data_IF_907198282544
#
_entry.id   IF_907198282544
#
_cell.length_a   1.000
_cell.length_b   1.000
_cell.length_c   1.000
_cell.angle_alpha   90.00
_cell.angle_beta   90.00
_cell.angle_gamma   90.00
#
_symmetry.space_group_name_H-M   'P 1'
#
loop_
_entity.id
_entity.type
_entity.pdbx_description
1 polymer ?
#
# COMPACT_ATOMS: atom_id res chain seq x y z
N UNK A 1 30.75 16.14 -31.87
CA UNK A 1 31.67 15.21 -30.73
C UNK A 1 30.76 14.57 -29.72
N UNK A 2 30.64 13.12 -29.50
CA UNK A 2 29.79 12.31 -29.28
C UNK A 2 30.41 12.48 -27.51
N UNK A 3 29.20 12.51 -26.64
CA UNK A 3 29.69 11.68 -25.29
C UNK A 3 28.78 10.83 -24.81
N UNK A 4 29.26 9.50 -24.18
CA UNK A 4 28.83 8.47 -23.91
C UNK A 4 27.98 8.17 -22.83
N UNK A 5 26.31 7.82 -23.22
CA UNK A 5 25.76 7.69 -21.82
C UNK A 5 26.52 6.29 -21.47
N UNK A 6 27.05 6.23 -19.78
CA UNK A 6 27.26 4.81 -18.79
C UNK A 6 25.81 4.66 -18.74
N UNK A 7 25.09 3.73 -18.72
CA UNK A 7 23.88 2.47 -18.25
C UNK A 7 24.83 1.77 -17.60
N UNK A 8 24.55 2.12 -16.14
CA UNK A 8 24.65 1.07 -15.59
C UNK A 8 23.62 -0.87 -15.06
N UNK A 9 24.24 -1.17 -15.60
CA UNK A 9 22.69 -2.45 -15.78
C UNK A 9 22.74 -2.78 -14.43
N UNK A 10 21.88 -2.71 -13.69
CA UNK A 10 21.38 -3.50 -12.37
C UNK A 10 21.41 -4.95 -13.08
N UNK A 11 21.71 -5.57 -12.20
CA UNK A 11 21.94 -7.45 -11.95
C UNK A 11 20.72 -7.65 -12.27
N UNK A 12 20.22 -8.67 -13.13
CA UNK A 12 19.00 -9.41 -13.16
C UNK A 12 19.58 -10.74 -12.39
N UNK A 13 18.89 -11.17 -11.17
CA UNK A 13 18.88 -12.45 -10.61
C UNK A 13 18.70 -13.61 -11.55
N UNK A 14 19.99 -14.63 -11.73
CA UNK A 14 19.97 -15.63 -12.26
C UNK A 14 19.52 -16.88 -11.67
N UNK A 15 17.81 -17.49 -11.35
CA UNK A 15 17.96 -17.85 -10.80
C UNK A 15 18.04 -20.30 -11.51
N UNK A 16 19.70 -20.02 -11.65
CA UNK A 16 20.21 -21.39 -11.64
C UNK A 16 21.79 -21.81 -10.74
N UNK A 17 20.76 -22.42 -9.63
CA UNK A 17 21.76 -23.59 -8.77
C UNK A 17 21.01 -24.82 -8.00
N UNK A 18 20.90 -25.43 -8.72
CA UNK A 18 20.63 -26.86 -8.64
C UNK A 18 21.52 -27.78 -8.43
N UNK A 19 21.68 -27.87 -7.47
CA UNK A 19 22.12 -28.95 -6.24
C UNK A 19 23.14 -30.13 -7.51
N UNK A 20 24.09 -30.66 -7.29
CA UNK A 20 24.47 -31.72 -7.63
C UNK A 20 25.83 -32.57 -6.38
N UNK A 21 25.15 -33.30 -5.59
CA UNK A 21 25.88 -33.65 -4.51
C UNK A 21 26.02 -35.55 -4.92
N UNK A 22 27.10 -35.63 -5.10
CA UNK A 22 27.58 -37.13 -4.93
C UNK A 22 28.91 -37.38 -3.54
N UNK A 23 27.86 -38.35 -3.11
CA UNK A 23 28.73 -38.33 -1.41
C UNK A 23 30.02 -39.17 -1.49
N UNK A 24 30.60 -38.83 -0.47
CA UNK A 24 31.69 -39.74 0.32
C UNK A 24 31.89 -39.53 1.92
N UNK A 25 31.33 -40.50 2.98
CA UNK A 25 32.22 -40.81 4.01
C UNK A 25 32.21 -39.76 5.43
N UNK A 26 31.11 -40.28 6.24
CA UNK A 26 30.70 -39.88 7.77
C UNK A 26 32.39 -39.86 8.44
N UNK A 27 32.87 -38.90 8.97
CA UNK A 27 33.86 -38.78 10.11
C UNK A 27 33.35 -37.57 10.93
N UNK A 28 33.03 -37.65 12.33
CA UNK A 28 32.94 -36.55 13.08
C UNK A 28 33.41 -35.31 12.31
N UNK A 29 31.84 -34.43 12.43
CA UNK A 29 31.78 -33.31 11.97
C UNK A 29 31.17 -32.19 13.22
N UNK A 30 31.56 -31.33 14.15
CA UNK A 30 31.43 -30.88 15.12
C UNK A 30 30.39 -30.02 13.78
N UNK A 31 28.74 -29.94 14.25
CA UNK A 31 27.91 -28.77 13.60
C UNK A 31 28.33 -27.34 13.50
N UNK A 32 29.05 -26.66 12.96
CA UNK A 32 28.95 -25.34 12.69
C UNK A 32 27.75 -24.90 12.74
N UNK A 33 26.70 -24.30 13.12
CA UNK A 33 25.82 -24.01 13.02
C UNK A 33 26.00 -22.48 12.37
N UNK A 34 26.58 -22.42 11.20
CA UNK A 34 26.82 -20.72 10.50
C UNK A 34 25.34 -20.45 10.61
N UNK A 35 25.78 -19.11 11.80
CA UNK A 35 24.78 -18.12 11.80
C UNK A 35 24.75 -17.30 11.03
N UNK A 36 23.67 -17.80 9.76
CA UNK A 36 23.54 -16.81 8.66
C UNK A 36 22.84 -15.54 9.39
N UNK A 37 24.18 -14.67 9.56
CA UNK A 37 23.47 -13.36 9.92
C UNK A 37 21.96 -12.82 9.10
N UNK A 38 21.17 -12.22 9.33
CA UNK A 38 20.10 -12.11 8.90
C UNK A 38 20.85 -10.80 7.92
N UNK A 39 20.49 -11.07 6.63
CA UNK A 39 20.97 -10.12 5.68
C UNK A 39 20.21 -8.60 5.76
N UNK A 40 20.81 -7.44 5.70
CA UNK A 40 20.56 -6.44 6.20
C UNK A 40 19.37 -6.18 4.87
N UNK A 41 18.27 -5.49 5.13
CA UNK A 41 17.45 -4.82 4.24
C UNK A 41 18.32 -3.80 3.54
N UNK A 42 18.23 -3.75 1.82
CA UNK A 42 18.38 -2.75 1.40
C UNK A 42 17.85 -1.43 2.19
N UNK A 43 16.70 -1.37 2.24
CA UNK A 43 15.89 -0.80 2.39
C UNK A 43 15.68 0.16 4.13
N UNK A 44 15.88 1.22 4.30
CA UNK A 44 15.90 1.86 5.98
C UNK A 44 14.22 1.84 6.29
N UNK A 45 13.45 2.26 5.23
CA UNK A 45 11.93 2.61 5.64
C UNK A 45 10.92 1.57 4.74
N UNK A 46 9.82 1.27 5.35
CA UNK A 46 8.81 0.72 4.77
C UNK A 46 7.74 1.63 4.81
N UNK A 47 7.12 2.02 3.92
CA UNK A 47 5.91 3.00 4.10
C UNK A 47 4.61 1.92 3.67
N UNK A 48 4.00 2.10 4.73
CA UNK A 48 2.60 1.75 3.87
C UNK A 48 0.99 2.81 3.63
N UNK A 49 0.47 2.16 2.85
CA UNK A 49 -0.74 2.54 2.76
C UNK A 49 -1.65 2.04 3.86
N UNK A 50 -2.84 2.56 4.00
CA UNK A 50 -4.05 2.07 4.93
C UNK A 50 -4.88 1.51 3.99
N UNK A 51 -6.20 2.15 3.93
CA UNK A 51 -7.10 1.64 3.11
C UNK A 51 -6.72 0.58 2.38
N UNK A 52 -7.34 -0.66 2.41
CA UNK A 52 -7.09 -1.35 1.12
C UNK A 52 -5.83 -2.52 1.02
N UNK A 53 -4.89 -1.68 2.07
CA UNK A 53 -3.55 -2.17 2.43
C UNK A 53 -2.91 -2.85 3.97
N UNK A 54 -3.64 -2.18 4.78
CA UNK A 54 -3.69 -1.90 5.85
C UNK A 54 -4.37 -2.98 6.55
N UNK A 55 -5.52 -2.05 6.27
CA UNK A 55 -6.85 -1.82 6.47
C UNK A 55 -7.85 -2.87 5.80
N UNK A 56 -8.68 -3.70 5.99
CA UNK A 56 -9.64 -4.69 4.93
C UNK A 56 -10.92 -3.69 5.03
N UNK A 57 -10.89 -3.14 4.41
CA UNK A 57 -11.98 -2.36 4.06
C UNK A 57 -12.94 -1.87 3.02
N UNK A 58 -12.14 -3.08 1.92
CA UNK A 58 -12.88 -2.64 0.13
C UNK A 58 -14.18 -3.33 0.28
N UNK A 59 -14.80 -4.16 1.33
CA UNK A 59 -16.45 -4.19 1.28
C UNK A 59 -17.19 -2.86 2.11
N UNK A 60 -16.65 -2.61 2.70
CA UNK A 60 -17.05 -1.38 3.40
C UNK A 60 -17.35 0.24 2.37
N UNK A 61 -16.16 0.00 2.00
CA UNK A 61 -16.02 0.90 0.48
C UNK A 61 -17.01 1.12 -0.32
N UNK A 62 -17.35 -0.52 -0.87
CA UNK A 62 -18.14 -0.62 -1.85
C UNK A 62 -19.81 -0.69 -1.10
N UNK A 63 -19.93 -0.82 -0.20
CA UNK A 63 -21.28 -0.65 0.61
C UNK A 63 -21.38 0.96 0.74
N UNK A 64 -20.65 1.69 1.12
CA UNK A 64 -20.68 3.20 0.67
C UNK A 64 -21.48 3.65 -0.25
N UNK A 65 -20.53 3.39 -0.96
CA UNK A 65 -20.85 4.22 -2.65
C UNK A 65 -21.93 3.69 -3.04
N UNK A 66 -22.01 2.20 -2.89
CA UNK A 66 -23.58 1.74 -3.31
C UNK A 66 -25.07 2.23 -2.95
N UNK A 67 -24.46 2.81 -1.46
CA UNK A 67 -25.83 3.37 -1.02
C UNK A 67 -25.94 4.77 -0.75
N UNK A 68 -24.85 5.38 -1.95
CA UNK A 68 -24.93 6.87 -2.26
C UNK A 68 -25.36 6.66 -3.30
N UNK A 69 -25.22 5.75 -4.54
CA UNK A 69 -25.71 5.37 -5.52
C UNK A 69 -27.19 5.05 -6.12
N UNK A 70 -27.50 3.99 -5.16
CA UNK A 70 -28.92 3.77 -5.11
C UNK A 70 -29.60 4.65 -4.51
N UNK A 71 -29.50 5.67 -3.53
CA UNK A 71 -30.49 7.11 -3.36
C UNK A 71 -30.37 7.91 -4.34
N UNK A 72 -29.58 7.83 -5.14
CA UNK A 72 -29.60 8.88 -6.55
C UNK A 72 -30.47 7.87 -8.02
N UNK A 73 -30.65 6.87 -7.25
CA UNK A 73 -31.06 6.28 -8.59
C UNK A 73 -30.08 5.88 -9.99
N UNK A 74 -28.92 5.66 -9.22
CA UNK A 74 -27.92 5.33 -9.90
C UNK A 74 -27.38 3.79 -9.90
N UNK A 75 -26.53 3.03 -10.84
CA UNK A 75 -26.32 1.83 -11.35
C UNK A 75 -25.44 1.59 -10.10
N UNK A 76 -25.65 0.78 -9.11
CA UNK A 76 -24.82 0.33 -8.58
C UNK A 76 -23.78 -0.95 -8.78
N UNK A 77 -22.93 -1.06 -7.96
CA UNK A 77 -21.64 -2.06 -8.56
C UNK A 77 -21.81 -3.35 -7.77
N UNK A 78 -22.24 -3.79 -8.63
CA UNK A 78 -22.93 -5.48 -8.69
C UNK A 78 -21.94 -6.33 -7.70
N UNK A 79 -20.76 -6.60 -7.70
CA UNK A 79 -19.24 -7.04 -6.75
C UNK A 79 -18.16 -5.90 -7.13
N UNK A 80 -17.26 -7.16 -5.86
CA UNK A 80 -16.16 -6.16 -5.99
C UNK A 80 -15.28 -6.07 -7.29
N UNK A 81 -15.49 -7.21 -8.08
CA UNK A 81 -14.45 -7.04 -9.11
C UNK A 81 -14.85 -5.72 -9.86
N UNK A 82 -16.04 -5.55 -10.33
CA UNK A 82 -16.97 -4.40 -10.55
C UNK A 82 -16.11 -2.81 -9.86
N UNK A 83 -16.81 -3.23 -8.63
CA UNK A 83 -15.69 -1.87 -7.98
C UNK A 83 -14.28 -1.77 -8.23
N UNK A 84 -13.58 -2.54 -8.31
CA UNK A 84 -11.50 -2.52 -8.58
C UNK A 84 -12.10 -1.97 -9.63
N UNK A 85 -12.31 -2.53 -10.78
CA UNK A 85 -12.16 -2.14 -12.10
C UNK A 85 -12.32 -0.24 -12.22
N UNK A 86 -13.04 0.37 -11.64
CA UNK A 86 -13.96 1.34 -11.87
C UNK A 86 -13.07 2.56 -10.71
N UNK A 87 -12.74 1.86 -9.54
CA UNK A 87 -12.30 2.94 -8.91
C UNK A 87 -10.67 3.42 -8.66
N UNK A 88 -10.43 4.34 -8.71
CA UNK A 88 -9.24 5.38 -8.66
C UNK A 88 -9.14 6.52 -8.34
N UNK A 89 -8.03 7.51 -8.07
CA UNK A 89 -7.77 8.60 -8.04
C UNK A 89 -6.83 9.37 -9.52
N UNK A 90 -7.57 10.59 -9.54
CA UNK A 90 -8.48 11.73 -8.79
C UNK A 90 -9.82 10.75 -8.29
N UNK A 91 -10.05 11.23 -6.69
CA UNK A 91 -11.17 10.41 -6.43
C UNK A 91 -12.54 10.88 -6.96
N UNK A 92 -12.10 12.05 -7.28
CA UNK A 92 -13.67 13.06 -7.79
C UNK A 92 -13.43 12.25 -9.40
N UNK A 93 -12.65 11.99 -10.23
CA UNK A 93 -12.74 11.50 -11.42
C UNK A 93 -13.58 10.12 -11.13
N UNK A 94 -13.12 9.53 -9.94
CA UNK A 94 -13.77 8.32 -10.00
C UNK A 94 -15.43 8.27 -9.99
N UNK A 95 -16.04 9.01 -8.85
CA UNK A 95 -17.35 9.56 -8.89
C UNK A 95 -17.80 10.18 -9.93
N UNK A 96 -17.03 10.98 -10.91
CA UNK A 96 -18.03 10.80 -12.10
C UNK A 96 -18.07 9.80 -12.95
N UNK A 97 -17.35 8.81 -12.90
CA UNK A 97 -17.40 7.87 -13.98
C UNK A 97 -18.29 7.03 -13.22
N UNK A 98 -19.12 6.99 -11.97
CA UNK A 98 -19.73 6.46 -11.23
C UNK A 98 -21.38 7.06 -11.97
N UNK A 99 -21.60 8.64 -12.59
CA UNK A 99 -22.46 9.16 -12.85
C UNK A 99 -23.12 10.35 -11.46
N UNK A 100 -22.22 9.87 -10.89
CA UNK A 100 -22.54 11.39 -9.85
C UNK A 100 -22.24 12.95 -10.53
N UNK A 101 -23.03 13.77 -10.65
CA UNK A 101 -23.59 15.12 -11.20
C UNK A 101 -23.05 16.24 -10.00
N UNK A 102 -21.62 16.74 -10.26
CA UNK A 102 -21.35 17.68 -9.74
C UNK A 102 -21.64 19.27 -9.60
N UNK A 103 -23.01 19.67 -10.33
CA UNK A 103 -23.19 20.49 -10.51
C UNK A 103 -24.68 20.37 -9.70
N UNK A 104 -25.27 18.92 -9.48
CA UNK A 104 -26.17 18.97 -8.39
C UNK A 104 -25.90 19.06 -6.85
N UNK A 105 -24.73 18.25 -7.06
CA UNK A 105 -24.38 18.30 -5.64
C UNK A 105 -22.83 18.29 -5.81
N UNK A 106 -22.37 18.79 -4.97
CA UNK A 106 -20.93 19.16 -5.24
C UNK A 106 -20.11 18.26 -4.16
N UNK A 107 -19.35 18.29 -4.70
CA UNK A 107 -18.28 17.28 -4.09
C UNK A 107 -17.59 17.56 -2.68
N UNK A 108 -16.72 18.36 -2.68
CA UNK A 108 -16.55 18.93 -1.27
C UNK A 108 -17.33 18.48 -0.26
N UNK A 109 -18.50 19.40 -0.35
CA UNK A 109 -19.36 19.76 0.78
C UNK A 109 -20.67 18.79 0.68
N UNK A 110 -21.03 18.18 -0.02
CA UNK A 110 -22.02 17.50 0.12
C UNK A 110 -21.74 15.68 -0.67
N UNK A 111 -20.45 15.34 -1.26
CA UNK A 111 -20.61 13.51 -1.80
C UNK A 111 -19.15 13.18 -0.76
N UNK A 112 -18.40 14.14 -0.70
CA UNK A 112 -17.21 13.60 0.31
C UNK A 112 -17.63 13.30 1.84
N UNK A 113 -18.46 14.40 2.22
CA UNK A 113 -18.94 14.21 3.78
C UNK A 113 -20.29 12.96 3.87
N UNK A 114 -20.88 12.94 2.68
CA UNK A 114 -21.58 11.90 2.78
C UNK A 114 -21.28 10.70 2.94
N UNK A 115 -20.44 10.50 2.00
CA UNK A 115 -19.14 8.59 1.99
C UNK A 115 -18.53 9.06 3.18
N UNK A 116 -18.06 9.72 3.99
CA UNK A 116 -17.34 9.82 5.29
C UNK A 116 -18.20 9.47 6.16
N UNK A 117 -19.33 10.10 6.05
CA UNK A 117 -20.42 9.36 7.61
C UNK A 117 -20.90 8.17 7.30
N UNK A 118 -21.03 7.41 5.97
CA UNK A 118 -21.50 6.19 6.21
C UNK A 118 -20.04 5.17 6.08
N UNK A 119 -18.77 6.06 5.97
CA UNK A 119 -18.30 5.01 6.70
C UNK A 119 -17.45 4.71 7.87
N UNK A 120 -17.67 6.18 8.26
CA UNK A 120 -17.48 6.43 10.64
C UNK A 120 -18.94 5.35 10.49
N UNK A 121 -19.73 5.22 10.07
CA UNK A 121 -20.70 4.14 10.71
C UNK A 121 -20.30 2.59 10.56
N UNK A 122 -19.60 2.43 9.26
CA UNK A 122 -19.19 1.06 9.25
C UNK A 122 -17.73 0.92 9.69
N UNK A 123 -17.29 1.58 10.12
CA UNK A 123 -15.40 1.81 10.38
C UNK A 123 -14.89 0.50 10.95
N UNK A 124 -15.91 0.17 12.59
CA UNK A 124 -15.97 -0.83 13.36
C UNK A 124 -15.86 -1.84 12.98
N UNK A 125 -16.68 -2.55 11.89
CA UNK A 125 -16.22 -3.53 11.26
C UNK A 125 -15.38 -4.53 10.40
N UNK A 126 -14.31 -3.45 9.87
CA UNK A 126 -13.29 -3.00 9.17
C UNK A 126 -12.12 -4.22 10.17
N UNK A 127 -11.48 -4.84 9.97
CA UNK A 127 -10.25 -5.70 9.90
C UNK A 127 -9.03 -5.37 9.69
N UNK A 128 -7.64 -5.71 10.37
CA UNK A 128 -6.33 -6.06 9.86
C UNK A 128 -6.73 -6.91 8.87
N UNK A 129 -5.67 -6.55 7.93
CA UNK A 129 -5.48 -7.42 6.59
C UNK A 129 -5.00 -8.36 7.03
N UNK A 130 -4.84 -9.50 6.33
CA UNK A 130 -4.33 -10.86 6.93
C UNK A 130 -2.59 -10.81 6.31
N UNK A 131 -2.19 -11.15 7.54
CA UNK A 131 -0.70 -11.08 7.27
C UNK A 131 0.04 -9.71 7.68
N UNK A 132 -0.60 -8.62 7.84
CA UNK A 132 -0.19 -7.62 7.87
C UNK A 132 0.16 -7.37 9.65
N UNK A 133 0.01 -8.13 10.59
CA UNK A 133 0.72 -7.47 11.97
C UNK A 133 1.80 -8.83 12.03
N UNK A 134 1.58 -10.06 11.78
CA UNK A 134 2.91 -10.97 11.01
C UNK A 134 4.52 -10.17 10.20
N UNK A 135 3.82 -9.39 9.36
CA UNK A 135 4.90 -8.79 8.43
C UNK A 135 5.50 -7.83 9.02
N UNK A 136 4.32 -6.55 10.13
CA UNK A 136 4.90 -5.88 10.59
C UNK A 136 6.25 -5.66 11.56
N UNK A 137 5.75 -6.84 12.17
CA UNK A 137 6.45 -7.73 13.60
C UNK A 137 7.62 -8.14 12.68
N UNK A 138 8.00 -8.94 11.53
CA UNK A 138 9.07 -9.26 11.11
C UNK A 138 9.85 -8.00 10.38
N UNK A 139 9.13 -7.10 9.72
CA UNK A 139 10.18 -5.44 9.70
C UNK A 139 10.95 -5.24 10.30
N UNK A 140 10.07 -5.08 11.53
CA UNK A 140 10.65 -4.50 12.75
C UNK A 140 11.86 -4.91 13.38
N UNK A 141 11.86 -6.56 13.09
CA UNK A 141 12.81 -7.49 13.67
C UNK A 141 14.14 -7.34 12.85
N UNK A 142 13.66 -6.90 11.23
CA UNK A 142 14.94 -6.45 10.56
C UNK A 142 15.46 -5.12 10.47
N UNK A 143 15.39 -4.48 11.57
CA UNK A 143 15.39 -3.15 11.98
C UNK A 143 14.72 -1.86 10.66
N UNK A 144 14.26 -2.53 10.00
CA UNK A 144 14.06 -1.27 8.86
C UNK A 144 12.29 -0.66 9.45
N UNK A 145 12.33 0.74 9.97
CA UNK A 145 11.50 1.82 10.27
C UNK A 145 10.16 1.77 9.55
N UNK A 146 9.47 1.77 10.22
CA UNK A 146 7.53 1.40 9.61
C UNK A 146 6.87 3.27 9.78
N UNK A 147 6.29 4.18 7.99
CA UNK A 147 5.64 4.84 8.39
C UNK A 147 4.10 4.65 7.98
N UNK A 148 3.79 4.97 8.63
CA UNK A 148 2.01 5.10 7.61
C UNK A 148 1.70 6.24 6.92
N UNK A 149 1.49 5.78 6.02
CA UNK A 149 1.30 7.61 4.82
C UNK A 149 -0.55 6.93 4.33
N UNK A 150 -1.51 7.67 4.29
CA UNK A 150 -2.56 7.47 3.78
C UNK A 150 -3.13 8.84 3.39
N UNK A 151 -4.22 8.87 2.50
CA UNK A 151 -4.81 9.60 1.74
C UNK A 151 -6.68 10.20 3.22
N UNK A 152 -6.51 9.77 4.11
CA UNK A 152 -7.49 9.81 5.09
C UNK A 152 -7.44 10.75 5.47
N UNK A 153 -8.07 11.37 6.65
CA UNK A 153 -8.07 12.25 7.78
C UNK A 153 -7.06 11.72 9.06
N UNK A 154 -6.56 12.39 9.03
CA UNK A 154 -5.03 12.08 10.15
C UNK A 154 -6.00 11.55 11.25
N UNK A 155 -6.58 12.49 12.06
CA UNK A 155 -7.44 12.20 13.29
C UNK A 155 -8.20 11.08 13.41
N UNK A 156 -8.66 10.43 12.20
CA UNK A 156 -9.70 8.80 12.04
C UNK A 156 -9.01 8.22 12.22
N UNK A 157 -7.64 8.39 11.08
CA UNK A 157 -6.68 7.75 11.07
C UNK A 157 -5.73 7.25 12.21
N UNK A 158 -5.53 7.87 13.02
CA UNK A 158 -4.53 7.62 14.11
C UNK A 158 -5.89 7.10 15.65
N UNK A 159 -7.03 6.93 15.16
CA UNK A 159 -8.31 6.29 16.05
C UNK A 159 -8.33 5.40 15.37
N UNK A 160 -8.20 4.51 14.49
CA UNK A 160 -8.48 3.84 13.84
C UNK A 160 -7.15 2.82 13.81
N UNK A 161 -6.19 3.49 13.80
CA UNK A 161 -4.81 2.37 13.93
C UNK A 161 -4.87 2.61 15.70
N UNK A 162 -4.89 2.58 16.29
CA UNK A 162 -5.33 2.41 18.00
C UNK A 162 -6.43 1.35 18.18
N UNK A 163 -8.03 1.75 17.37
CA UNK A 163 -8.52 0.52 17.72
C UNK A 163 -8.12 -0.71 17.38
N UNK A 164 -7.29 -0.88 16.28
CA UNK A 164 -6.63 -2.29 15.78
C UNK A 164 -5.30 -2.53 16.39
N UNK A 165 -5.03 -1.72 17.63
CA UNK A 165 -3.38 -1.69 17.95
C UNK A 165 -2.32 -1.69 17.18
N UNK A 166 -2.57 -1.08 16.35
CA UNK A 166 -1.42 -1.01 15.60
C UNK A 166 -0.60 0.73 15.55
N UNK A 167 -1.08 1.55 16.27
CA UNK A 167 -0.77 2.96 16.68
C UNK A 167 1.10 2.88 17.22
N UNK A 168 1.84 1.63 17.87
CA UNK A 168 2.68 1.79 18.12
C UNK A 168 3.73 1.57 17.21
N UNK A 169 3.29 0.58 16.29
CA UNK A 169 3.99 0.07 15.34
C UNK A 169 4.83 1.01 14.41
N UNK A 170 4.24 2.06 14.25
CA UNK A 170 4.55 3.41 13.33
C UNK A 170 5.13 4.59 13.97
N UNK A 171 6.42 4.74 12.95
CA UNK A 171 6.86 5.91 13.94
C UNK A 171 6.54 7.27 13.56
N UNK A 172 6.15 7.08 12.30
CA UNK A 172 5.37 8.48 12.25
C UNK A 172 3.88 7.97 11.30
N UNK A 173 2.63 8.76 11.68
CA UNK A 173 1.58 8.81 11.12
C UNK A 173 1.26 9.71 10.24
N UNK A 174 0.87 9.47 9.01
CA UNK A 174 1.01 10.82 7.78
C UNK A 174 -0.17 10.48 7.22
N UNK A 175 -1.35 11.34 7.67
CA UNK A 175 -2.65 11.77 7.24
C UNK A 175 -2.95 13.13 6.48
N UNK A 176 -4.39 13.44 5.86
CA UNK A 176 -4.45 14.59 5.53
C UNK A 176 -5.07 15.48 6.87
N UNK A 177 -5.44 16.53 6.52
CA UNK A 177 -5.99 17.67 7.53
C UNK A 177 -7.03 17.70 7.08
N UNK A 178 -8.14 17.09 6.25
CA UNK A 178 -9.20 16.99 5.23
C UNK A 178 -9.76 15.54 5.14
N UNK A 179 -10.88 15.84 4.66
CA UNK A 179 -11.71 14.95 4.21
C UNK A 179 -11.96 14.20 3.04
N UNK A 180 -11.00 15.03 1.82
CA UNK A 180 -11.26 14.81 0.70
C UNK A 180 -10.72 13.50 0.02
N UNK A 181 -9.78 13.26 0.52
CA UNK A 181 -8.78 12.07 -0.23
C UNK A 181 -8.06 11.89 -1.42
N UNK A 182 -7.51 13.53 -1.85
CA UNK A 182 -6.98 13.81 -3.17
C UNK A 182 -5.96 13.36 -3.15
N UNK A 183 -4.60 13.65 -2.52
CA UNK A 183 -3.74 13.08 -2.85
C UNK A 183 -2.95 13.10 -1.27
N UNK A 184 -2.35 11.98 -1.09
CA UNK A 184 -1.18 12.13 -0.07
C UNK A 184 0.38 12.36 -0.76
N UNK A 185 0.72 12.94 -1.81
CA UNK A 185 2.36 13.38 -2.25
C UNK A 185 2.35 14.13 -1.88
N UNK A 186 2.35 15.29 -1.59
CA UNK A 186 2.63 16.69 -0.67
C UNK A 186 3.39 16.29 0.88
N UNK A 187 2.61 15.33 1.60
CA UNK A 187 3.28 14.56 2.61
C UNK A 187 4.08 13.49 2.17
N UNK A 188 4.12 12.90 1.23
CA UNK A 188 5.29 11.60 1.02
C UNK A 188 6.18 12.84 0.98
N UNK A 189 6.26 13.91 0.00
CA UNK A 189 7.26 14.56 -0.03
C UNK A 189 8.31 15.91 0.88
N UNK A 190 7.30 15.94 1.50
CA UNK A 190 7.72 16.37 2.62
C UNK A 190 8.37 15.64 4.16
N UNK A 191 8.09 14.37 3.77
CA UNK A 191 8.41 13.28 4.38
C UNK A 191 9.76 13.26 4.15
N UNK A 192 10.36 12.82 2.81
CA UNK A 192 11.49 12.73 1.95
C UNK A 192 12.27 13.70 2.20
N UNK A 193 11.62 15.13 2.12
CA UNK A 193 12.45 16.34 2.54
C UNK A 193 13.24 16.11 3.96
N UNK A 194 12.59 15.50 4.54
CA UNK A 194 13.23 15.55 6.25
C UNK A 194 13.71 14.16 6.40
N UNK A 195 13.93 13.65 5.53
CA UNK A 195 14.47 12.54 5.46
C UNK A 195 15.68 12.10 4.41
N UNK A 196 16.38 12.74 4.32
CA UNK A 196 16.81 12.86 2.38
C UNK A 196 18.25 11.49 2.24
N UNK A 197 18.23 10.96 3.23
CA UNK A 197 19.38 9.75 3.60
C UNK A 197 18.67 8.60 3.37
N UNK A 198 17.02 8.33 3.29
CA UNK A 198 16.30 7.53 3.55
C UNK A 198 16.39 6.59 1.95
N UNK A 199 15.94 5.34 2.03
CA UNK A 199 15.80 4.12 1.45
C UNK A 199 14.80 3.80 1.10
N UNK A 200 13.41 4.62 0.97
CA UNK A 200 12.14 3.73 1.37
C UNK A 200 11.58 2.75 0.35
N UNK A 201 11.21 1.26 0.94
CA UNK A 201 9.80 0.76 0.16
C UNK A 201 8.71 1.25 0.31
N UNK A 202 7.78 1.66 -0.57
CA UNK A 202 6.31 2.10 -0.85
C UNK A 202 5.68 1.17 -0.83
N UNK A 203 4.40 0.45 0.12
CA UNK A 203 3.48 -0.69 -0.32
C UNK A 203 2.24 -0.35 0.00
N UNK A 204 1.33 -0.02 -1.05
CA UNK A 204 -0.15 0.19 -1.20
C UNK A 204 -0.73 -0.91 -2.60
N UNK A 205 -2.06 -0.57 -2.41
CA UNK A 205 -2.96 -1.35 -3.09
C UNK A 205 -3.44 -0.10 -4.70
N UNK A 206 -2.98 0.44 -4.58
CA UNK A 206 -3.75 1.56 -5.97
C UNK A 206 -2.06 2.06 -7.05
N UNK A 207 -3.11 2.84 -7.81
CA UNK A 207 -1.92 3.49 -8.93
C UNK A 207 -1.22 5.04 -8.27
N UNK A 208 -2.23 5.23 -7.81
CA UNK A 208 -2.00 6.00 -6.62
C UNK A 208 -0.23 6.18 -5.89
N UNK A 209 -0.89 5.08 -5.02
CA UNK A 209 0.82 4.43 -4.50
C UNK A 209 2.17 4.19 -5.26
N UNK A 210 2.30 3.86 -6.44
CA UNK A 210 2.85 3.89 -7.32
C UNK A 210 3.23 5.49 -7.78
N UNK A 211 2.32 6.35 -7.85
CA UNK A 211 2.94 7.88 -8.07
C UNK A 211 3.59 8.07 -7.37
N UNK A 212 2.86 7.90 -5.83
CA UNK A 212 3.80 8.81 -4.98
C UNK A 212 4.76 8.49 -4.39
N UNK A 213 4.85 6.78 -4.31
CA UNK A 213 6.63 5.90 -4.28
C UNK A 213 7.41 6.60 -5.49
N UNK A 214 6.79 6.79 -7.40
CA UNK A 214 7.94 7.63 -7.83
C UNK A 214 7.93 9.57 -7.63
N UNK A 215 7.36 9.84 -6.99
CA UNK A 215 7.28 10.96 -6.59
C UNK A 215 8.73 11.38 -5.75
N UNK A 216 8.85 9.97 -4.13
CA UNK A 216 10.14 10.44 -3.34
C UNK A 216 11.55 9.64 -4.33
N UNK A 217 10.91 9.05 -4.78
CA UNK A 217 11.99 7.90 -4.98
C UNK A 217 12.34 6.65 -5.01
N UNK A 218 11.16 6.14 -4.39
CA UNK A 218 10.94 5.04 -3.70
C UNK A 218 10.14 4.02 -4.54
N UNK A 219 11.29 2.66 -3.91
CA UNK A 219 10.62 1.21 -4.48
C UNK A 219 9.69 1.03 -4.19
N UNK A 220 8.42 0.44 -5.04
CA UNK A 220 6.71 0.14 -4.72
C UNK A 220 6.81 -1.29 -5.06
N UNK A 221 5.82 -1.75 -4.54
CA UNK A 221 5.22 -3.12 -4.05
C UNK A 221 3.86 -2.79 -4.21
N UNK A 222 2.85 -3.38 -5.30
CA UNK A 222 1.92 -2.98 -4.92
C UNK A 222 1.22 -4.59 -4.44
N UNK A 223 -0.11 -4.16 -3.80
CA UNK A 223 -1.46 -5.66 -3.01
C UNK A 223 -2.28 -5.73 -3.57
N UNK A 224 -2.62 -6.81 -4.34
CA UNK A 224 -3.57 -6.88 -5.00
C UNK A 224 -4.80 -7.43 -4.38
N UNK A 225 -5.76 -7.23 -4.22
CA UNK A 225 -6.92 -7.56 -3.70
C UNK A 225 -7.54 -6.44 -2.60
N UNK A 226 -6.85 -5.17 -2.86
CA UNK A 226 -7.34 -3.55 -2.15
C UNK A 226 -8.39 -3.77 -3.29
N UNK A 227 -8.37 -2.03 -2.96
CA UNK A 227 -9.56 -0.62 -3.63
C UNK A 227 -9.33 -1.18 -5.01
N UNK A 228 -7.89 -1.62 -5.75
CA UNK A 228 -7.72 -1.35 -7.63
C UNK A 228 -7.52 -2.81 -7.78
N UNK A 229 -7.89 -2.57 -8.74
CA UNK A 229 -8.07 -3.93 -9.80
C UNK A 229 -6.40 -4.64 -10.35
N UNK A 230 -6.33 -5.77 -10.41
CA UNK A 230 -4.86 -6.14 -10.37
C UNK A 230 -4.22 -5.84 -11.95
N UNK A 231 -4.89 -6.09 -12.99
CA UNK A 231 -4.24 -5.63 -14.33
C UNK A 231 -4.11 -4.21 -14.18
N UNK A 232 -4.56 -3.10 -13.83
CA UNK A 232 -4.50 -2.05 -13.52
C UNK A 232 -3.24 -1.83 -12.78
N UNK A 233 -2.80 -2.66 -11.35
CA UNK A 233 -1.42 -2.50 -10.96
C UNK A 233 -0.66 -2.98 -11.78
N UNK A 234 -1.05 -3.89 -12.46
CA UNK A 234 0.56 -4.48 -13.19
C UNK A 234 0.99 -3.54 -14.65
N UNK A 235 -0.09 -2.85 -14.85
CA UNK A 235 0.44 -2.07 -15.80
C UNK A 235 1.26 -0.84 -15.52
N UNK A 236 1.26 -0.85 -14.05
CA UNK A 236 2.59 -0.10 -13.71
C UNK A 236 3.84 0.08 -13.70
N UNK A 237 4.04 -1.40 -13.82
CA UNK A 237 5.77 -1.72 -13.99
C UNK A 237 6.36 -2.10 -12.39
N UNK A 238 5.29 -1.97 -11.41
CA UNK A 238 5.60 -2.31 -10.04
C UNK A 238 5.62 -3.99 -10.20
N UNK A 239 6.28 -3.94 -8.72
CA UNK A 239 6.01 -5.63 -8.01
C UNK A 239 4.87 -5.44 -7.76
N UNK A 240 3.70 -7.04 -8.19
CA UNK A 240 2.29 -6.82 -7.50
C UNK A 240 2.39 -8.23 -6.78
N UNK A 241 1.99 -8.27 -5.49
CA UNK A 241 1.60 -9.73 -4.19
C UNK A 241 0.62 -9.54 -4.58
N UNK A 242 -0.04 -11.04 -4.00
CA UNK A 242 -1.15 -11.44 -3.71
C UNK A 242 -1.13 -11.70 -1.91
N UNK A 243 -0.16 -11.35 -1.53
CA UNK A 243 -0.21 -11.55 -0.01
C UNK A 243 0.52 -10.66 0.45
N UNK A 244 0.79 -9.94 1.92
CA UNK A 244 1.15 -8.91 2.48
C UNK A 244 2.54 -9.68 2.82
N UNK A 245 2.22 -10.98 3.12
CA UNK A 245 3.81 -11.79 3.88
C UNK A 245 4.76 -12.07 2.81
N UNK A 246 4.41 -11.96 1.32
CA UNK A 246 5.10 -11.66 0.39
C UNK A 246 6.21 -10.72 0.22
N UNK A 247 5.85 -9.56 0.66
CA UNK A 247 6.63 -8.66 1.02
C UNK A 247 8.24 -8.66 1.65
N UNK A 248 8.15 -9.80 2.78
CA UNK A 248 9.24 -10.83 3.44
C UNK A 248 10.41 -10.93 2.42
N UNK A 249 9.92 -11.23 1.29
CA UNK A 249 11.10 -11.69 0.20
C UNK A 249 11.79 -10.36 -0.27
N UNK A 250 11.72 -9.83 -0.35
CA UNK A 250 12.13 -7.64 -1.34
C UNK A 250 13.23 -7.49 -0.05
N UNK A 251 12.24 -7.25 1.07
CA UNK A 251 12.87 -6.41 2.90
C UNK A 251 14.28 -7.06 3.26
#
# INVERSE_FOLDING_TARGET
MIDTLRIEKRAVFDRSFLYRAKGKNMKHSQTIIDSVEPRRSPYTHLIWDFNGTVLDDVRLGIDCVNTMLAKRGLPILPDEESYRRVFGFPIDAYYRRLGFDFEKEDYDTVLAPEWVALYLAGENTCTVRDGVTATIAAVRARGVRQIMLSASNRTQLVAQLARLGLKQEFEEILGLDNIHARSKKALAMEWKERNPTACPLFVGDTEHDADVADAIGADCILLSGGHQHQERLSARGKIVVSSVTDLLAYI
#
